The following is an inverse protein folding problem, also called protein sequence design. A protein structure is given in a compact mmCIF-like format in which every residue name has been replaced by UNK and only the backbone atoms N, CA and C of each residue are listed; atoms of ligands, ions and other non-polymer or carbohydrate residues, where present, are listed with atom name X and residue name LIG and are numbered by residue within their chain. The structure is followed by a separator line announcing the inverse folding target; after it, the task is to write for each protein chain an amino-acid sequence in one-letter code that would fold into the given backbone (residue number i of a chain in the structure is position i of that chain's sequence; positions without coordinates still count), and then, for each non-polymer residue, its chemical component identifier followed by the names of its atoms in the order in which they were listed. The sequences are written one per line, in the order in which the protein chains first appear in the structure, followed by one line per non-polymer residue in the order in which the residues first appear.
data_IF_397680139368
#
_entry.id   IF_397680139368
#
_cell.length_a   1.000
_cell.length_b   1.000
_cell.length_c   1.000
_cell.angle_alpha   90.00
_cell.angle_beta   90.00
_cell.angle_gamma   90.00
#
_symmetry.space_group_name_H-M   'P 1'
#
loop_
_entity.id
_entity.type
_entity.pdbx_description
1 polymer ?
#
# COMPACT_ATOMS: atom_id res chain seq x y z
N UNK A 1 9.00 -13.93 -9.25
CA UNK A 1 9.93 -14.82 -8.89
C UNK A 1 8.94 -14.25 -7.04
N UNK A 2 8.75 -15.37 -6.68
CA UNK A 2 8.09 -15.20 -4.84
C UNK A 2 8.96 -15.55 -4.07
N UNK A 3 9.19 -14.50 -3.24
CA UNK A 3 10.09 -15.02 -1.56
C UNK A 3 9.09 -15.68 -0.91
N UNK A 4 9.46 -17.01 -0.35
CA UNK A 4 8.85 -17.43 0.71
C UNK A 4 9.69 -17.45 1.97
N UNK A 5 10.21 -16.98 2.73
CA UNK A 5 10.58 -16.52 4.02
C UNK A 5 10.43 -18.05 4.80
N UNK A 6 11.67 -18.88 5.47
CA UNK A 6 11.09 -19.82 6.27
C UNK A 6 10.17 -21.03 5.71
N UNK A 7 9.93 -21.27 4.57
CA UNK A 7 9.22 -22.36 4.17
C UNK A 7 10.28 -23.45 4.44
N UNK A 8 9.06 -24.85 5.00
CA UNK A 8 9.97 -26.11 5.60
C UNK A 8 10.48 -25.59 7.35
N UNK A 9 10.39 -24.69 7.52
CA UNK A 9 10.67 -24.37 9.03
C UNK A 9 12.02 -23.79 9.02
N UNK A 10 12.65 -23.73 7.58
CA UNK A 10 14.30 -22.98 7.59
C UNK A 10 14.26 -21.69 8.04
N UNK A 11 15.56 -21.31 8.39
CA UNK A 11 15.56 -19.57 8.87
C UNK A 11 15.91 -18.94 7.02
N UNK A 12 15.83 -19.79 6.32
CA UNK A 12 16.20 -19.00 4.69
C UNK A 12 14.80 -18.88 4.38
N UNK A 13 14.79 -17.90 3.42
CA UNK A 13 14.26 -17.19 2.12
C UNK A 13 13.98 -18.11 0.73
N UNK A 14 13.13 -18.90 0.57
CA UNK A 14 13.23 -19.69 -0.49
C UNK A 14 12.26 -18.89 -1.84
N UNK A 15 13.41 -18.96 -3.23
CA UNK A 15 12.74 -18.14 -4.32
C UNK A 15 12.34 -19.12 -5.14
N UNK A 16 11.32 -18.62 -5.48
CA UNK A 16 10.39 -19.93 -6.21
C UNK A 16 9.84 -18.71 -7.84
N UNK A 17 10.66 -18.78 -8.45
CA UNK A 17 9.48 -18.77 -9.64
C UNK A 17 7.95 -18.68 -9.58
N UNK A 18 7.39 -17.85 -10.32
CA UNK A 18 5.59 -17.53 -9.84
C UNK A 18 5.14 -19.05 -10.59
N UNK A 19 5.51 -19.50 -11.62
CA UNK A 19 4.57 -20.26 -12.63
C UNK A 19 5.40 -21.97 -11.52
N UNK A 20 6.31 -21.63 -10.99
CA UNK A 20 6.45 -22.72 -10.33
C UNK A 20 5.32 -23.40 -9.46
N UNK A 21 4.52 -22.69 -8.95
CA UNK A 21 4.06 -22.06 -7.23
C UNK A 21 2.89 -23.42 -7.22
N UNK A 22 2.13 -23.41 -8.53
CA UNK A 22 0.98 -24.95 -8.35
C UNK A 22 1.61 -26.28 -8.60
N UNK A 23 2.80 -26.62 -8.54
CA UNK A 23 3.28 -27.63 -8.90
C UNK A 23 3.54 -28.29 -7.36
N UNK A 24 4.21 -26.99 -6.85
CA UNK A 24 4.40 -27.07 -5.03
C UNK A 24 3.34 -26.97 -4.41
N UNK A 25 2.39 -26.54 -4.43
CA UNK A 25 1.54 -26.30 -3.40
C UNK A 25 -0.01 -26.31 -4.35
N UNK A 26 -0.86 -26.70 -3.15
CA UNK A 26 -2.33 -27.22 -3.56
C UNK A 26 -3.33 -25.94 -2.91
N UNK A 27 -3.10 -25.22 -4.14
CA UNK A 27 -4.16 -23.74 -3.96
C UNK A 27 -5.69 -24.04 -4.04
N UNK A 28 -5.92 -23.11 -3.31
CA UNK A 28 -7.60 -23.01 -3.32
C UNK A 28 -8.04 -22.30 -4.77
N UNK A 29 -9.36 -22.22 -4.57
CA UNK A 29 -9.78 -21.83 -6.00
C UNK A 29 -10.12 -20.24 -6.17
N UNK A 30 -9.54 -19.45 -5.21
CA UNK A 30 -9.49 -18.07 -4.64
C UNK A 30 -7.93 -18.26 -5.64
N UNK A 31 -7.03 -18.74 -4.80
CA UNK A 31 -5.46 -18.62 -5.39
C UNK A 31 -4.90 -18.66 -6.51
N UNK A 32 -5.49 -20.04 -6.87
CA UNK A 32 -5.51 -20.44 -8.66
C UNK A 32 -5.80 -19.14 -9.43
N UNK A 33 -6.91 -18.51 -8.59
CA UNK A 33 -7.64 -18.07 -9.58
C UNK A 33 -6.84 -15.93 -10.33
N UNK A 34 -6.21 -15.61 -8.59
CA UNK A 34 -5.45 -14.98 -8.53
C UNK A 34 -3.86 -15.42 -9.13
N UNK A 35 -3.52 -16.43 -9.25
CA UNK A 35 -2.30 -16.97 -9.39
C UNK A 35 -2.95 -17.08 -10.87
N UNK A 36 -3.76 -17.06 -11.81
CA UNK A 36 -3.85 -16.66 -13.45
C UNK A 36 -3.57 -15.52 -13.71
N UNK A 37 -3.99 -14.88 -12.98
CA UNK A 37 -3.77 -13.25 -13.55
C UNK A 37 -2.61 -12.53 -13.32
N UNK A 38 -1.72 -13.24 -12.16
CA UNK A 38 -0.55 -12.88 -12.00
C UNK A 38 0.41 -13.12 -13.23
N UNK A 39 0.42 -14.21 -13.07
CA UNK A 39 1.43 -14.38 -14.26
C UNK A 39 1.24 -14.38 -15.72
N UNK A 40 0.09 -14.02 -15.82
CA UNK A 40 -0.20 -12.85 -17.27
C UNK A 40 0.38 -11.43 -17.28
N UNK A 41 0.95 -10.86 -16.11
CA UNK A 41 1.38 -9.33 -15.27
C UNK A 41 2.38 -8.99 -16.36
N UNK A 42 2.70 -8.13 -17.36
CA UNK A 42 4.18 -7.94 -17.89
C UNK A 42 4.67 -6.93 -16.86
N UNK A 43 4.46 -6.48 -15.70
CA UNK A 43 4.70 -5.12 -14.86
C UNK A 43 4.20 -6.52 -13.69
N UNK A 44 5.10 -6.40 -12.57
CA UNK A 44 4.83 -6.97 -11.18
C UNK A 44 5.26 -5.31 -10.10
N UNK A 45 4.16 -5.14 -9.90
CA UNK A 45 4.35 -4.01 -9.03
C UNK A 45 2.92 -4.00 -7.51
N UNK A 46 3.32 -3.47 -6.60
CA UNK A 46 2.43 -3.76 -5.77
C UNK A 46 1.32 -3.25 -5.74
N UNK A 47 0.87 -2.13 -6.50
CA UNK A 47 -0.47 -1.82 -7.29
C UNK A 47 -0.73 -2.57 -7.73
N UNK A 48 -0.30 -3.12 -8.79
CA UNK A 48 -1.40 -4.17 -10.01
C UNK A 48 -1.29 -5.51 -9.38
N UNK A 49 -0.76 -5.95 -8.32
CA UNK A 49 -1.05 -7.30 -7.62
C UNK A 49 -2.56 -6.93 -6.86
N UNK A 50 -2.04 -5.76 -6.20
CA UNK A 50 -3.59 -5.34 -5.03
C UNK A 50 -4.75 -5.15 -5.98
N UNK A 51 -4.40 -4.51 -6.80
CA UNK A 51 -6.15 -4.61 -7.93
C UNK A 51 -6.03 -5.75 -8.85
N UNK A 52 -5.33 -6.67 -9.22
CA UNK A 52 -5.87 -7.87 -9.44
C UNK A 52 -6.48 -8.54 -8.33
N UNK A 53 -6.17 -8.70 -7.19
CA UNK A 53 -5.89 -9.39 -5.88
C UNK A 53 -7.50 -8.83 -5.64
N UNK A 54 -8.05 -7.49 -5.26
CA UNK A 54 -8.86 -7.10 -5.39
C UNK A 54 -10.28 -7.41 -5.83
N UNK A 55 -9.80 -7.32 -7.51
CA UNK A 55 -10.57 -8.17 -8.19
C UNK A 55 -11.25 -9.34 -8.56
N UNK A 56 -9.94 -10.13 -7.86
CA UNK A 56 -10.36 -11.99 -7.47
C UNK A 56 -11.29 -11.60 -6.33
N UNK A 57 -11.05 -11.41 -5.12
CA UNK A 57 -11.94 -10.73 -4.14
C UNK A 57 -13.43 -10.45 -3.96
N UNK A 58 -13.23 -9.68 -4.78
CA UNK A 58 -14.06 -9.54 -5.47
C UNK A 58 -15.73 -10.12 -6.11
N UNK A 59 -14.66 -11.16 -6.66
CA UNK A 59 -15.75 -12.19 -7.10
C UNK A 59 -16.71 -13.23 -6.34
N UNK A 60 -16.63 -13.39 -4.77
CA UNK A 60 -17.07 -13.83 -4.20
C UNK A 60 -16.37 -15.10 -3.98
N UNK A 61 -15.00 -15.58 -4.56
CA UNK A 61 -14.66 -17.28 -4.89
C UNK A 61 -13.75 -17.42 -3.71
N UNK A 62 -13.86 -15.96 -2.37
CA UNK A 62 -12.74 -16.37 -1.36
C UNK A 62 -13.73 -16.19 -0.42
N UNK A 63 -15.17 -16.26 -0.26
CA UNK A 63 -16.25 -16.01 0.16
C UNK A 63 -17.04 -14.45 0.32
N UNK A 64 -17.66 -14.60 0.60
CA UNK A 64 -18.88 -13.54 1.18
C UNK A 64 -18.34 -12.40 1.85
N UNK A 65 -17.44 -12.18 2.79
CA UNK A 65 -16.96 -11.55 3.74
C UNK A 65 -15.76 -10.76 2.98
N UNK A 66 -14.70 -11.29 2.60
CA UNK A 66 -13.78 -11.20 1.21
C UNK A 66 -14.46 -9.90 0.07
N UNK A 67 -15.38 -10.46 -0.25
CA UNK A 67 -16.63 -9.91 -1.64
C UNK A 67 -16.53 -8.44 -1.14
N UNK A 68 -17.51 -8.16 -0.06
CA UNK A 68 -17.82 -7.24 0.65
C UNK A 68 -16.98 -6.00 1.16
N UNK A 69 -15.22 -6.57 1.53
CA UNK A 69 -14.73 -5.85 1.84
C UNK A 69 -13.54 -5.73 0.74
N UNK A 70 -13.47 -6.32 -0.67
CA UNK A 70 -12.91 -5.48 -1.49
C UNK A 70 -13.90 -4.58 -2.18
N UNK A 71 -15.29 -5.04 -2.15
CA UNK A 71 -16.29 -3.97 -2.99
C UNK A 71 -16.06 -3.01 -2.54
N UNK A 72 -16.19 -2.76 -1.13
CA UNK A 72 -16.62 -1.61 -0.06
C UNK A 72 -15.33 -0.82 -0.26
N UNK A 73 -13.85 -1.15 -0.44
CA UNK A 73 -12.72 -0.50 -0.68
C UNK A 73 -12.74 -0.01 -2.04
N UNK A 74 -12.70 -0.53 -2.81
CA UNK A 74 -12.95 -0.19 -5.04
C UNK A 74 -13.79 1.04 -4.88
N UNK A 75 -15.10 0.70 -4.25
CA UNK A 75 -16.26 2.01 -4.10
C UNK A 75 -15.79 2.96 -3.13
N UNK A 76 -15.17 2.90 -2.19
CA UNK A 76 -14.51 3.93 -1.62
C UNK A 76 -13.16 4.71 -1.93
N UNK A 77 -12.49 4.21 -2.62
CA UNK A 77 -10.98 4.44 -3.25
C UNK A 77 -11.93 5.14 -4.81
N UNK A 78 -12.46 4.92 -5.31
CA UNK A 78 -13.15 5.32 -6.68
C UNK A 78 -13.97 6.76 -6.36
N UNK A 79 -14.76 6.83 -5.12
CA UNK A 79 -15.19 7.92 -4.61
C UNK A 79 -14.12 8.95 -4.53
N UNK A 80 -13.42 8.53 -3.71
CA UNK A 80 -11.87 9.14 -3.35
C UNK A 80 -11.53 10.65 -4.24
N UNK A 81 -10.83 8.94 -5.31
CA UNK A 81 -10.36 9.57 -6.59
C UNK A 81 -10.94 10.55 -7.22
N UNK A 82 -12.61 10.26 -7.62
CA UNK A 82 -13.10 11.45 -8.18
C UNK A 82 -13.58 12.87 -7.50
N UNK A 83 -13.18 12.54 -6.24
CA UNK A 83 -13.17 13.94 -5.30
C UNK A 83 -12.14 14.85 -5.30
N UNK A 84 -10.78 13.79 -5.40
CA UNK A 84 -9.61 14.74 -5.39
C UNK A 84 -9.54 15.31 -6.49
N UNK A 85 -9.48 14.41 -7.85
CA UNK A 85 -9.54 15.04 -8.63
C UNK A 85 -10.23 16.42 -8.92
N UNK A 86 -10.97 17.02 -8.38
CA UNK A 86 -12.15 17.94 -8.23
C UNK A 86 -11.52 19.17 -7.56
N UNK A 87 -10.55 17.98 -6.46
CA UNK A 87 -9.95 18.89 -5.05
C UNK A 87 -8.84 19.74 -6.04
N UNK A 88 -8.13 19.27 -6.66
CA UNK A 88 -6.53 19.54 -7.18
C UNK A 88 -6.72 20.36 -8.31
N UNK A 89 -8.02 20.17 -9.28
CA UNK A 89 -8.52 21.47 -10.16
C UNK A 89 -9.30 22.63 -9.53
N UNK A 90 -9.81 22.71 -8.70
CA UNK A 90 -9.95 23.86 -7.62
C UNK A 90 -9.27 24.33 -6.91
N UNK A 91 -7.79 23.70 -6.44
CA UNK A 91 -6.61 24.24 -6.10
C UNK A 91 -6.05 24.96 -6.74
N UNK A 92 -5.66 24.19 -8.09
CA UNK A 92 -5.05 24.32 -9.36
C UNK A 92 -5.88 26.16 -9.75
N UNK A 93 -6.99 26.30 -10.06
CA UNK A 93 -7.54 27.61 -10.10
C UNK A 93 -7.38 28.91 -9.08
N UNK A 94 -7.71 28.57 -7.59
CA UNK A 94 -7.15 28.89 -6.35
C UNK A 94 -6.03 29.80 -6.76
N UNK A 95 -4.57 29.00 -6.87
CA UNK A 95 -3.16 29.25 -7.23
C UNK A 95 -3.34 30.08 -8.19
N UNK A 96 -3.73 29.94 -9.26
CA UNK A 96 -3.38 29.72 -10.97
C UNK A 96 -3.82 30.38 -11.76
N UNK A 97 -5.07 30.78 -11.48
CA UNK A 97 -6.12 30.87 -12.57
C UNK A 97 -6.82 32.62 -11.89
N UNK A 98 -5.82 33.71 -11.49
CA UNK A 98 -5.84 35.20 -10.95
C UNK A 98 -7.42 35.19 -10.29
N UNK A 99 -8.26 36.59 -10.26
CA UNK A 99 -9.01 36.87 -10.06
C UNK A 99 -9.98 36.56 -10.33
N UNK A 100 -10.36 36.28 -11.25
CA UNK A 100 -11.27 36.12 -12.90
C UNK A 100 -11.82 34.70 -12.34
N UNK A 101 -11.47 33.88 -11.21
CA UNK A 101 -12.21 32.46 -11.06
C UNK A 101 -11.38 32.59 -8.82
N UNK A 102 -11.29 33.48 -8.51
CA UNK A 102 -10.91 33.52 -6.91
C UNK A 102 -12.04 33.46 -6.09
N UNK A 103 -13.53 33.55 -6.18
CA UNK A 103 -14.36 33.72 -6.52
C UNK A 103 -15.57 31.95 -6.60
N UNK A 104 -14.84 31.13 -7.54
CA UNK A 104 -15.51 29.96 -8.41
C UNK A 104 -15.25 29.09 -6.82
N UNK A 105 -16.50 28.61 -6.91
CA UNK A 105 -17.14 27.36 -5.70
C UNK A 105 -16.24 25.71 -6.78
N UNK A 106 -16.33 24.58 -5.76
CA UNK A 106 -15.72 23.60 -6.48
C UNK A 106 -17.14 23.51 -7.09
N UNK A 107 -18.18 23.11 -6.58
CA UNK A 107 -19.46 22.86 -7.50
C UNK A 107 -19.92 23.34 -8.72
N UNK A 108 -19.10 24.91 -9.03
CA UNK A 108 -19.46 25.42 -10.41
C UNK A 108 -18.33 24.20 -11.21
N UNK A 109 -17.63 23.97 -11.02
CA UNK A 109 -16.71 22.46 -12.01
C UNK A 109 -16.96 21.76 -12.57
N UNK A 110 -18.46 21.43 -11.76
CA UNK A 110 -19.39 20.92 -12.75
C UNK A 110 -20.60 20.72 -13.73
N UNK A 111 -20.28 21.83 -13.76
CA UNK A 111 -21.01 23.01 -14.89
C UNK A 111 -19.91 22.95 -16.44
N UNK A 112 -20.86 22.74 -17.37
CA UNK A 112 -20.20 23.30 -18.85
C UNK A 112 -19.60 24.59 -18.55
N UNK A 113 -20.32 25.70 -17.94
CA UNK A 113 -19.59 27.12 -17.70
C UNK A 113 -18.85 27.49 -17.30
N UNK A 114 -18.55 26.40 -15.70
CA UNK A 114 -17.27 26.57 -14.85
C UNK A 114 -16.27 25.71 -15.15
N UNK A 115 -16.54 24.86 -16.65
CA UNK A 115 -15.35 24.16 -16.58
C UNK A 115 -14.63 25.09 -18.29
N UNK A 116 -15.35 26.18 -18.72
CA UNK A 116 -15.37 26.93 -19.64
C UNK A 116 -14.41 27.88 -19.11
N UNK A 117 -15.21 28.67 -18.07
CA UNK A 117 -14.08 29.76 -17.25
C UNK A 117 -13.06 29.01 -17.07
N UNK A 118 -13.21 27.69 -15.95
CA UNK A 118 -11.66 27.34 -15.24
C UNK A 118 -10.35 27.26 -16.63
N UNK A 119 -10.96 26.89 -17.59
CA UNK A 119 -9.88 26.62 -18.86
C UNK A 119 -9.73 27.66 -19.15
N UNK A 120 -10.27 28.95 -19.50
CA UNK A 120 -9.97 30.14 -20.10
C UNK A 120 -8.69 30.70 -18.75
N UNK A 121 -8.97 30.56 -17.51
CA UNK A 121 -7.72 31.25 -16.01
C UNK A 121 -6.91 30.55 -16.92
N UNK A 122 -6.96 28.56 -16.53
CA UNK A 122 -5.37 27.74 -17.35
C UNK A 122 -4.86 28.84 -18.07
N UNK A 123 -5.47 28.86 -19.14
CA UNK A 123 -4.84 29.28 -20.46
C UNK A 123 -4.23 30.59 -20.62
N UNK A 124 -4.50 31.30 -19.96
CA UNK A 124 -4.10 32.49 -19.25
C UNK A 124 -2.61 32.29 -18.57
N UNK A 125 -2.95 31.97 -17.59
CA UNK A 125 -1.31 31.07 -17.02
C UNK A 125 -0.59 30.78 -17.77
N UNK A 126 -0.87 29.55 -18.58
CA UNK A 126 -0.17 28.78 -19.41
C UNK A 126 1.02 29.96 -20.65
N UNK A 127 -0.09 31.07 -20.89
CA UNK A 127 0.16 32.27 -21.75
C UNK A 127 1.45 33.38 -21.31
N UNK A 128 1.23 33.32 -19.53
CA UNK A 128 2.38 33.96 -19.05
C UNK A 128 3.40 33.55 -18.92
N UNK A 129 3.44 32.07 -18.76
CA UNK A 129 4.12 31.56 -18.66
C UNK A 129 5.30 30.83 -19.69
N UNK A 130 4.66 31.17 -20.45
CA UNK A 130 5.18 30.81 -22.10
C UNK A 130 5.67 29.09 -22.03
N UNK A 131 4.57 28.12 -21.77
CA UNK A 131 3.76 26.69 -21.09
C UNK A 131 3.03 26.81 -22.63
N UNK A 132 2.78 25.19 -23.48
CA UNK A 132 1.64 25.40 -23.99
C UNK A 132 0.35 25.16 -23.41
N UNK A 133 -0.22 25.65 -24.00
CA UNK A 133 -1.90 25.91 -22.97
C UNK A 133 -2.24 24.66 -22.94
N UNK A 134 -2.43 23.53 -24.10
CA UNK A 134 -3.28 22.33 -24.31
C UNK A 134 -2.10 21.32 -22.97
N UNK A 135 -1.21 21.78 -22.73
CA UNK A 135 0.19 20.84 -21.85
C UNK A 135 -0.31 21.06 -20.83
N UNK A 136 -1.02 22.89 -19.83
CA UNK A 136 -1.29 22.55 -18.87
C UNK A 136 -2.24 21.61 -17.83
N UNK A 137 -3.62 21.69 -18.54
CA UNK A 137 -4.75 21.10 -18.56
C UNK A 137 -4.20 19.49 -18.54
N UNK A 138 -3.53 18.96 -19.75
CA UNK A 138 -3.35 17.44 -19.39
C UNK A 138 -2.52 17.24 -18.39
N UNK A 139 -1.51 18.30 -18.37
CA UNK A 139 -0.56 17.57 -16.89
C UNK A 139 -1.42 17.94 -16.06
N UNK A 140 -2.14 18.77 -15.24
CA UNK A 140 -3.11 18.78 -14.70
C UNK A 140 -3.69 17.23 -14.42
N UNK A 141 -3.98 16.94 -15.32
CA UNK A 141 -5.33 15.81 -15.68
C UNK A 141 -4.15 14.56 -15.24
N UNK A 142 -3.32 14.32 -15.35
CA UNK A 142 -1.97 13.61 -15.66
C UNK A 142 -1.29 13.83 -14.46
N UNK A 143 -1.06 14.78 -13.25
CA UNK A 143 -0.88 14.97 -12.23
C UNK A 143 -2.01 14.22 -10.94
N UNK A 144 -3.00 14.61 -11.09
CA UNK A 144 -4.31 14.19 -10.79
C UNK A 144 -4.39 12.94 -10.45
N UNK A 145 -4.16 12.50 -11.78
CA UNK A 145 -4.33 10.49 -11.31
C UNK A 145 -2.98 9.97 -10.60
N UNK A 146 -1.49 10.53 -11.35
CA UNK A 146 -0.55 10.08 -10.79
C UNK A 146 -0.44 10.14 -8.51
N UNK A 147 -1.24 11.38 -8.32
CA UNK A 147 -1.57 11.13 -6.93
C UNK A 147 -2.56 10.80 -6.33
N UNK A 148 -3.41 10.03 -7.05
CA UNK A 148 -4.72 9.69 -6.20
C UNK A 148 -4.18 8.44 -5.55
N UNK A 149 -3.43 7.46 -5.61
CA UNK A 149 -3.17 7.14 -4.59
C UNK A 149 -2.72 7.30 -2.77
N UNK A 150 -1.84 8.49 -3.03
CA UNK A 150 -2.13 9.20 -1.60
C UNK A 150 -3.37 10.12 -1.47
N UNK A 151 -4.09 10.87 -2.85
CA UNK A 151 -4.61 11.79 -3.08
C UNK A 151 -4.08 13.18 -1.64
N UNK A 152 -5.55 13.81 -1.28
CA UNK A 152 -5.13 15.17 -0.37
C UNK A 152 -5.48 15.13 0.87
N UNK A 153 -4.83 15.55 2.15
CA UNK A 153 -5.60 16.07 3.07
C UNK A 153 -6.76 17.27 3.00
N UNK A 154 -7.79 16.48 2.58
CA UNK A 154 -8.97 16.93 2.65
C UNK A 154 -10.01 15.81 2.64
N UNK A 155 -11.16 15.72 4.13
CA UNK A 155 -12.07 15.07 4.01
C UNK A 155 -12.99 14.20 3.08
N UNK A 156 -12.93 13.19 2.74
CA UNK A 156 -13.50 12.49 1.44
C UNK A 156 -12.45 12.37 -0.18
N UNK A 157 -10.76 12.98 0.27
CA UNK A 157 -10.27 12.88 -0.88
C UNK A 157 -9.05 12.07 -0.55
N UNK A 158 -8.45 11.70 0.65
CA UNK A 158 -7.89 10.70 1.20
C UNK A 158 -7.67 9.74 0.50
N UNK A 159 -6.72 9.22 -0.36
CA UNK A 159 -5.72 8.26 -1.36
C UNK A 159 -5.31 7.29 -0.29
N UNK A 160 -6.09 5.42 -1.12
CA UNK A 160 -5.51 4.58 0.03
C UNK A 160 -4.17 4.67 0.89
N UNK A 161 -3.15 4.75 0.28
CA UNK A 161 -1.77 5.48 0.87
C UNK A 161 -1.68 6.28 1.79
N UNK A 162 -2.55 7.36 1.54
CA UNK A 162 -2.79 7.94 2.88
C UNK A 162 -3.31 7.08 3.92
N UNK A 163 -4.44 7.08 4.14
CA UNK A 163 -5.13 5.97 4.56
C UNK A 163 -4.60 5.02 5.21
N UNK A 164 -4.19 3.82 4.55
CA UNK A 164 -3.15 2.96 5.08
C UNK A 164 -1.91 3.27 5.90
N UNK A 165 -1.29 4.53 5.51
CA UNK A 165 0.06 4.75 6.33
C UNK A 165 -0.89 5.62 7.61
N UNK A 166 -1.58 6.76 7.71
CA UNK A 166 -2.60 6.86 8.94
C UNK A 166 -3.02 5.22 10.01
N UNK A 167 -3.71 4.91 9.16
CA UNK A 167 -4.02 3.19 9.61
C UNK A 167 -2.92 2.63 10.23
N UNK A 168 -2.06 2.88 10.21
CA UNK A 168 -0.77 2.12 11.09
C UNK A 168 0.23 2.59 12.03
N UNK A 169 -0.55 4.43 12.26
CA UNK A 169 -0.44 4.61 13.64
C UNK A 169 -1.35 4.51 14.66
N UNK A 170 -2.93 4.02 14.20
CA UNK A 170 -4.16 3.50 15.18
C UNK A 170 -3.58 1.89 15.39
N UNK A 171 -2.81 1.41 14.39
CA UNK A 171 -2.58 -0.38 14.56
C UNK A 171 -1.23 -0.28 15.54
N UNK A 172 -0.63 0.42 15.55
CA UNK A 172 0.33 0.24 16.49
C UNK A 172 -0.01 0.89 17.93
N UNK A 173 -0.98 1.32 17.65
CA UNK A 173 -1.38 2.31 19.19
C UNK A 173 -2.46 0.69 19.70
N UNK A 174 -3.27 0.15 19.14
CA UNK A 174 -4.04 -1.28 19.30
C UNK A 174 -3.43 -1.94 20.31
N UNK A 175 -2.42 -2.31 19.68
CA UNK A 175 -1.26 -3.72 19.81
C UNK A 175 -0.82 -3.05 20.65
N UNK A 176 -0.38 -1.87 21.31
CA UNK A 176 0.39 -1.28 22.48
C UNK A 176 -0.50 -1.26 23.55
N UNK A 177 -1.73 -0.84 23.77
CA UNK A 177 -2.77 -1.03 24.61
C UNK A 177 -2.53 -2.68 25.13
N UNK A 178 -3.11 -3.19 23.80
CA UNK A 178 -3.35 -4.61 23.85
C UNK A 178 -2.01 -5.67 24.64
N UNK A 179 -0.70 -5.35 24.67
CA UNK A 179 0.53 -5.58 25.51
C UNK A 179 0.40 -4.77 26.17
N UNK A 180 0.17 -4.06 27.17
CA UNK A 180 0.13 -3.60 28.31
C UNK A 180 -0.28 -4.94 29.65
N UNK A 181 -1.18 -5.86 29.04
CA UNK A 181 -1.83 -6.86 30.13
C UNK A 181 -1.21 -8.32 29.94
N UNK A 182 -0.55 -8.47 29.19
CA UNK A 182 -0.09 -9.52 28.33
C UNK A 182 1.46 -9.74 29.27
N UNK A 183 1.83 -10.79 28.87
CA UNK A 183 2.94 -11.50 29.75
C UNK A 183 4.02 -11.28 29.24
N UNK A 184 6.10 -10.95 29.47
CA UNK A 184 6.94 -10.49 28.97
C UNK A 184 7.13 -10.84 27.43
N UNK A 185 6.60 -11.83 27.05
CA UNK A 185 7.33 -12.80 25.44
C UNK A 185 6.25 -12.09 24.47
N UNK A 186 4.85 -11.88 25.10
CA UNK A 186 4.08 -11.56 23.74
C UNK A 186 4.30 -9.83 23.68
N UNK A 187 4.61 -9.01 24.93
CA UNK A 187 4.64 -8.12 25.27
C UNK A 187 5.55 -7.81 24.38
N UNK A 188 7.37 -8.57 24.69
CA UNK A 188 8.34 -7.73 23.71
C UNK A 188 7.76 -8.20 22.29
N UNK A 189 6.87 -9.38 21.94
CA UNK A 189 6.80 -9.40 20.44
C UNK A 189 5.83 -8.52 19.87
N UNK A 190 4.52 -8.06 20.61
CA UNK A 190 4.12 -6.73 20.44
C UNK A 190 5.01 -5.66 20.12
N UNK A 191 5.72 -5.17 21.41
CA UNK A 191 6.71 -3.98 21.05
C UNK A 191 7.50 -4.03 19.74
N UNK A 192 8.08 -4.67 19.34
CA UNK A 192 8.57 -5.24 17.42
C UNK A 192 7.41 -4.87 16.60
N UNK A 193 6.30 -5.39 16.74
CA UNK A 193 5.37 -4.67 15.92
C UNK A 193 5.21 -3.76 16.02
N UNK A 194 5.03 -3.15 16.88
CA UNK A 194 4.57 -1.16 17.55
C UNK A 194 5.64 -0.59 16.94
N UNK A 195 6.72 -0.95 17.00
CA UNK A 195 8.25 -0.22 16.49
C UNK A 195 8.45 -0.25 15.35
N UNK A 196 8.45 -1.16 14.65
CA UNK A 196 8.15 -1.68 13.03
C UNK A 196 7.13 -0.94 12.64
N UNK A 197 6.00 -1.06 12.71
CA UNK A 197 4.46 -0.35 11.88
C UNK A 197 5.13 1.41 12.25
N UNK A 198 5.63 1.71 13.80
CA UNK A 198 5.31 3.44 14.02
C UNK A 198 6.68 3.56 13.06
N UNK A 199 7.99 2.91 12.62
CA UNK A 199 9.16 3.87 11.79
C UNK A 199 8.43 3.84 10.33
N UNK A 200 7.90 2.71 9.73
CA UNK A 200 7.15 2.62 9.03
C UNK A 200 6.16 3.78 8.31
N UNK A 201 5.05 4.01 9.30
CA UNK A 201 4.36 4.85 9.26
C UNK A 201 4.71 6.48 8.78
N UNK A 202 5.96 6.27 10.36
CA UNK A 202 7.11 7.51 9.97
C UNK A 202 7.55 8.35 8.82
N UNK A 203 7.87 7.30 8.00
CA UNK A 203 8.77 7.32 6.93
C UNK A 203 7.65 7.73 5.42
N UNK A 204 6.30 6.69 5.29
CA UNK A 204 5.28 6.92 4.78
C UNK A 204 4.87 8.49 4.71
N UNK A 205 4.54 9.14 5.95
CA UNK A 205 4.13 10.40 6.49
C UNK A 205 4.61 10.92 5.80
N UNK A 206 6.47 11.19 5.55
CA UNK A 206 7.41 12.03 5.41
C UNK A 206 6.94 11.98 3.77
N UNK A 207 7.20 11.28 3.19
CA UNK A 207 6.71 10.95 1.68
C UNK A 207 5.27 11.64 1.24
N UNK A 208 4.16 11.79 1.92
CA UNK A 208 3.27 11.71 1.62
C UNK A 208 3.36 13.48 1.67
N UNK A 209 4.11 14.09 3.12
CA UNK A 209 4.40 15.72 3.18
C UNK A 209 4.74 16.15 2.21
N UNK A 210 5.80 15.20 1.12
CA UNK A 210 6.31 15.89 0.07
C UNK A 210 5.50 15.64 -1.10
N UNK A 211 4.68 14.76 -1.19
CA UNK A 211 3.44 15.20 -2.26
C UNK A 211 2.94 16.13 -1.89
N UNK A 212 2.05 16.27 -0.83
CA UNK A 212 1.57 17.61 -0.29
C UNK A 212 2.00 19.30 -0.60
N UNK A 213 3.49 18.99 -0.64
CA UNK A 213 4.06 20.46 -1.12
C UNK A 213 4.29 19.95 -2.19
N UNK A 214 4.07 19.74 -2.85
CA UNK A 214 4.01 19.99 -4.34
C UNK A 214 2.49 20.23 -4.98
N UNK A 215 1.33 19.83 -3.77
CA UNK A 215 0.12 20.39 -4.33
C UNK A 215 -0.16 21.68 -4.12
N UNK A 216 0.73 22.27 -2.87
CA UNK A 216 1.05 23.36 -2.35
C UNK A 216 1.64 24.29 -3.33
N UNK A 217 2.39 24.23 -4.21
CA UNK A 217 3.03 24.42 -4.95
C UNK A 217 3.14 24.21 -6.56
N UNK A 218 1.32 24.48 -7.06
CA UNK A 218 1.37 23.63 -8.26
C UNK A 218 2.03 24.55 -9.32
N UNK A 219 1.56 25.72 -9.15
CA UNK A 219 3.03 26.97 -10.22
C UNK A 219 4.68 26.19 -10.66
N UNK A 220 4.72 26.10 -9.75
CA UNK A 220 6.33 25.70 -10.24
C UNK A 220 6.37 24.34 -10.56
N UNK A 221 5.57 23.88 -10.47
CA UNK A 221 5.74 21.97 -10.55
C UNK A 221 5.00 21.79 -11.74
N UNK A 222 3.99 22.89 -12.63
CA UNK A 222 3.72 22.66 -13.64
C UNK A 222 4.58 23.61 -14.46
N UNK A 223 5.35 24.14 -14.28
CA UNK A 223 6.32 25.23 -15.54
C UNK A 223 7.70 24.01 -15.40
N UNK A 224 8.18 22.78 -14.39
CA UNK A 224 8.84 22.14 -14.17
C UNK A 224 8.47 20.47 -14.85
N UNK A 225 7.22 20.31 -15.68
CA UNK A 225 5.96 19.24 -14.95
C UNK A 225 6.96 17.50 -15.79
N UNK A 226 8.01 18.10 -16.40
CA UNK A 226 8.31 16.37 -16.72
C UNK A 226 9.73 16.07 -15.42
N UNK A 227 10.41 16.64 -14.68
CA UNK A 227 11.00 16.72 -13.69
C UNK A 227 9.83 16.41 -12.41
N UNK A 228 9.11 17.23 -12.18
CA UNK A 228 8.21 16.68 -10.98
C UNK A 228 8.01 15.56 -11.11
N UNK A 229 6.77 15.22 -12.67
CA UNK A 229 6.36 13.77 -12.63
C UNK A 229 7.59 13.13 -12.42
N UNK A 230 8.65 12.56 -12.70
CA UNK A 230 9.52 11.46 -12.51
C UNK A 230 9.57 11.85 -10.96
N UNK A 231 9.62 12.85 -10.56
CA UNK A 231 9.62 12.59 -8.70
C UNK A 231 8.43 12.35 -8.07
N UNK A 232 7.32 12.94 -8.66
CA UNK A 232 6.31 12.11 -8.02
C UNK A 232 5.89 10.73 -8.49
N UNK A 233 6.18 10.53 -9.75
CA UNK A 233 6.57 8.68 -9.86
C UNK A 233 7.50 8.10 -9.07
N UNK A 234 8.25 8.34 -8.82
CA UNK A 234 8.93 7.61 -8.14
C UNK A 234 8.62 7.73 -6.68
N UNK A 235 8.18 8.57 -6.18
CA UNK A 235 7.68 9.02 -4.61
C UNK A 235 6.70 7.95 -4.65
N UNK A 236 5.28 8.35 -5.23
CA UNK A 236 4.30 6.97 -5.24
C UNK A 236 5.13 5.68 -5.24
N UNK A 237 5.39 5.37 -6.35
CA UNK A 237 5.75 3.95 -6.68
C UNK A 237 6.88 3.06 -5.08
N UNK A 238 7.45 4.02 -4.70
CA UNK A 238 8.21 4.17 -3.31
C UNK A 238 7.26 3.85 -2.08
N UNK A 239 6.21 4.74 -1.78
CA UNK A 239 5.67 4.71 -0.93
C UNK A 239 4.39 3.14 -1.12
N UNK A 240 4.26 3.10 -2.41
CA UNK A 240 3.39 1.88 -2.50
C UNK A 240 4.71 0.45 -1.90
N UNK A 241 5.79 0.63 -2.47
CA UNK A 241 6.32 -0.56 -1.64
C UNK A 241 6.48 -0.88 -0.45
N UNK A 242 6.76 0.69 0.27
CA UNK A 242 6.58 0.45 1.81
C UNK A 242 5.52 0.19 2.83
N UNK A 243 4.77 0.21 1.66
CA UNK A 243 3.26 -0.13 2.75
C UNK A 243 2.69 -1.29 1.95
N UNK A 244 3.63 -1.86 1.35
CA UNK A 244 2.78 -3.29 0.49
C UNK A 244 2.97 -4.14 2.12
N UNK A 245 1.59 -4.73 1.86
CA UNK A 245 1.73 -5.58 2.81
C UNK A 245 1.16 -6.10 4.48
N UNK A 246 0.73 -4.48 4.54
CA UNK A 246 0.94 -3.71 6.00
C UNK A 246 -0.88 -3.81 5.87
N UNK A 247 -1.83 -4.12 4.84
CA UNK A 247 -3.34 -3.84 5.46
C UNK A 247 -4.11 -5.33 5.91
N UNK A 248 -2.96 -6.08 4.90
CA UNK A 248 -3.53 -7.62 5.31
C UNK A 248 -3.29 -7.94 6.93
N UNK A 249 -1.99 -7.29 7.52
CA UNK A 249 -1.67 -7.66 9.00
C UNK A 249 -2.78 -6.71 10.04
N UNK A 250 -3.52 -5.50 9.23
CA UNK A 250 -4.51 -4.74 10.21
C UNK A 250 -5.18 -5.53 9.79
N UNK A 251 -5.97 -6.33 8.37
CA UNK A 251 -7.28 -7.02 8.13
C UNK A 251 -7.55 -8.23 9.60
N UNK A 252 -6.27 -8.59 9.23
CA UNK A 252 -6.12 -9.94 10.42
C UNK A 252 -6.26 -9.55 11.87
N UNK A 253 -5.61 -8.22 12.25
CA UNK A 253 -5.78 -7.78 13.76
C UNK A 253 -7.19 -7.78 13.86
N UNK A 254 -7.81 -6.50 12.98
CA UNK A 254 -9.26 -6.23 13.38
C UNK A 254 -9.78 -7.56 13.34
N UNK A 255 -9.89 -8.51 12.76
CA UNK A 255 -11.06 -9.69 12.79
C UNK A 255 -10.36 -10.50 14.40
N UNK A 256 -9.65 -10.05 14.84
CA UNK A 256 -9.43 -10.96 16.51
C UNK A 256 -10.47 -10.85 16.91
N UNK A 257 -10.58 -12.24 17.73
CA UNK A 257 -11.28 -12.30 19.09
C UNK A 257 -11.54 -11.26 20.03
N UNK A 258 -12.23 -10.67 20.25
CA UNK A 258 -12.22 -9.66 21.41
C UNK A 258 -12.07 -9.98 22.94
N UNK A 259 -13.01 -11.25 23.08
CA UNK A 259 -12.33 -11.46 24.42
C UNK A 259 -11.88 -13.11 24.73
N UNK A 260 -11.37 -13.53 23.97
CA UNK A 260 -10.46 -14.79 23.69
C UNK A 260 -9.09 -14.05 23.48
N UNK A 261 -8.48 -14.62 24.83
CA UNK A 261 -6.96 -14.07 24.90
C UNK A 261 -6.11 -15.05 24.11
N UNK A 262 -6.24 -16.25 24.51
CA UNK A 262 -5.74 -16.91 23.63
C UNK A 262 -5.14 -16.59 21.65
N UNK A 263 -6.67 -16.49 21.25
CA UNK A 263 -6.64 -16.66 19.58
C UNK A 263 -6.05 -14.86 19.52
N UNK A 264 -5.91 -14.05 20.42
CA UNK A 264 -5.20 -12.70 20.38
C UNK A 264 -4.12 -12.68 20.28
N UNK A 265 -3.41 -13.77 20.87
CA UNK A 265 -1.74 -13.94 21.34
C UNK A 265 -1.74 -14.81 20.16
N UNK A 266 -2.10 -16.10 19.38
CA UNK A 266 -2.05 -16.39 17.86
C UNK A 266 -1.95 -15.06 16.99
N UNK A 267 -2.81 -14.72 17.01
CA UNK A 267 -3.17 -13.39 16.26
C UNK A 267 -1.82 -12.49 16.33
N UNK A 268 -1.07 -12.07 17.53
CA UNK A 268 -0.13 -11.37 17.17
C UNK A 268 1.27 -12.34 17.07
N UNK A 269 1.40 -13.47 17.22
CA UNK A 269 2.31 -14.05 16.42
C UNK A 269 2.21 -14.42 15.16
N UNK A 270 1.06 -14.67 14.24
CA UNK A 270 1.05 -14.29 13.03
C UNK A 270 1.51 -13.26 12.41
N UNK A 271 0.78 -11.63 12.70
CA UNK A 271 0.78 -10.34 12.79
C UNK A 271 2.59 -10.18 12.67
N UNK A 272 3.23 -10.67 13.62
CA UNK A 272 4.68 -10.39 13.99
C UNK A 272 5.56 -11.60 12.94
N UNK A 273 5.15 -12.25 12.93
CA UNK A 273 6.02 -13.16 11.81
C UNK A 273 5.64 -13.01 10.38
N UNK A 274 4.46 -11.97 9.93
CA UNK A 274 5.09 -11.46 8.32
C UNK A 274 4.71 -9.92 8.33
N UNK A 275 5.11 -9.49 9.44
CA UNK A 275 5.34 -7.68 9.42
C UNK A 275 6.27 -7.47 8.12
N UNK A 276 6.17 -6.42 7.45
CA UNK A 276 7.10 -6.03 6.35
C UNK A 276 8.41 -5.44 7.23
N UNK A 277 9.15 -6.17 6.57
CA UNK A 277 10.35 -5.87 7.11
C UNK A 277 11.44 -4.77 5.81
N UNK A 278 11.67 -3.15 6.44
CA UNK A 278 12.31 -2.37 5.38
C UNK A 278 13.59 -2.66 4.80
N UNK A 279 14.46 -3.36 3.97
CA UNK A 279 15.72 -3.45 3.48
C UNK A 279 16.59 -2.42 4.01
N UNK A 280 17.86 -2.67 4.41
CA UNK A 280 18.90 -1.56 4.89
C UNK A 280 19.19 -1.10 3.89
N UNK A 281 19.27 -1.10 2.63
CA UNK A 281 19.38 -0.30 1.96
C UNK A 281 18.91 1.01 1.84
N UNK A 282 17.63 1.39 2.16
CA UNK A 282 16.60 1.52 1.69
C UNK A 282 15.85 3.40 2.91
N UNK A 283 17.17 2.39 3.98
CA UNK A 283 16.83 3.15 5.70
C UNK A 283 18.37 4.26 5.44
N UNK A 284 18.04 4.70 6.49
CA UNK A 284 19.32 6.02 7.34
C UNK A 284 19.99 4.24 7.93
N UNK A 285 21.98 4.93 7.92
CA UNK A 285 22.23 3.96 8.49
C UNK A 285 22.14 3.79 10.15
N UNK A 286 21.43 5.26 10.67
CA UNK A 286 21.02 4.85 12.39
C UNK A 286 19.52 4.02 12.69
N UNK A 287 19.05 3.48 11.61
CA UNK A 287 18.10 2.81 11.90
C UNK A 287 18.42 1.35 11.27
N UNK A 288 19.54 0.92 10.80
CA UNK A 288 19.82 -0.74 9.95
C UNK A 288 19.75 -1.52 11.40
N UNK A 289 20.40 -0.66 12.21
CA UNK A 289 20.69 -1.91 13.18
C UNK A 289 18.95 -2.49 13.79
N UNK A 290 17.95 -1.45 14.10
CA UNK A 290 17.09 -1.38 14.20
C UNK A 290 15.87 -2.17 13.12
N UNK A 291 16.10 -2.91 11.85
CA UNK A 291 15.42 -3.18 10.92
C UNK A 291 15.98 -4.97 11.19
N UNK A 292 17.44 -4.72 11.02
CA UNK A 292 18.27 -6.42 11.13
C UNK A 292 17.46 -6.68 12.20
N UNK A 293 17.52 -6.15 13.55
CA UNK A 293 17.05 -7.09 14.69
C UNK A 293 15.17 -7.51 14.41
N UNK A 294 14.73 -6.70 13.84
CA UNK A 294 13.11 -7.10 13.45
C UNK A 294 13.25 -8.33 12.77
N UNK A 295 14.02 -8.15 11.12
CA UNK A 295 14.09 -9.41 10.89
C UNK A 295 15.02 -10.89 11.57
N UNK A 296 15.41 -10.36 12.10
CA UNK A 296 16.19 -11.65 13.17
C UNK A 296 14.86 -12.43 14.00
N UNK A 297 14.13 -11.35 14.65
CA UNK A 297 13.43 -11.46 15.56
C UNK A 297 11.91 -12.56 15.06
N UNK A 298 11.34 -11.85 13.54
CA UNK A 298 10.58 -12.14 12.77
C UNK A 298 11.03 -13.29 12.41
N UNK A 299 11.98 -14.08 11.81
CA UNK A 299 12.81 -15.29 11.72
C UNK A 299 12.38 -16.22 12.46
N UNK A 300 12.45 -15.70 13.88
CA UNK A 300 12.42 -16.84 14.76
C UNK A 300 10.76 -16.81 14.71
N UNK A 301 10.31 -16.56 15.03
CA UNK A 301 8.73 -16.89 15.18
C UNK A 301 8.41 -16.91 14.29
N UNK A 302 8.49 -16.67 12.99
CA UNK A 302 8.04 -17.41 11.59
C UNK A 302 8.41 -18.77 11.29
N UNK A 303 9.39 -19.34 11.87
CA UNK A 303 9.79 -20.88 12.31
C UNK A 303 8.69 -21.29 13.47
N UNK A 304 9.03 -20.86 14.56
CA UNK A 304 7.71 -21.42 15.10
C UNK A 304 6.28 -21.90 15.23
N UNK A 305 5.70 -20.62 14.76
CA UNK A 305 4.29 -20.71 14.40
C UNK A 305 4.25 -21.85 13.23
N UNK A 306 5.42 -22.17 12.28
CA UNK A 306 5.37 -23.03 11.60
C UNK A 306 5.65 -24.26 12.05
N UNK A 307 6.25 -24.76 13.10
CA UNK A 307 6.56 -26.12 13.82
C UNK A 307 5.06 -26.38 14.58
N UNK A 308 4.57 -25.29 15.15
CA UNK A 308 3.36 -25.46 15.73
C UNK A 308 1.74 -25.87 14.95
N UNK A 309 1.82 -25.12 13.75
CA UNK A 309 0.54 -25.42 12.34
C UNK A 309 1.29 -26.41 12.01
N UNK A 310 2.32 -26.81 11.87
CA UNK A 310 2.98 -28.24 11.05
C UNK A 310 2.35 -29.29 11.87
N UNK A 311 1.20 -29.81 12.04
CA UNK A 311 0.15 -31.00 12.07
C UNK A 311 0.95 -31.91 10.89
N UNK A 312 1.78 -32.59 10.83
CA UNK A 312 2.27 -32.70 9.79
C UNK A 312 2.85 -32.11 8.33
N UNK A 313 3.84 -31.36 8.60
CA UNK A 313 4.28 -30.68 7.07
C UNK A 313 3.99 -31.92 6.29
N UNK A 314 3.17 -31.68 4.88
CA UNK A 314 2.70 -32.91 4.59
C UNK A 314 4.38 -33.63 3.22
N UNK A 315 4.52 -34.57 3.97
CA UNK A 315 5.42 -35.67 2.77
C UNK A 315 5.81 -35.28 1.14
N UNK A 316 4.61 -35.08 1.04
CA UNK A 316 4.53 -35.14 -0.64
C UNK A 316 5.06 -33.68 -1.18
N UNK A 317 4.54 -32.60 -0.19
CA UNK A 317 5.06 -31.52 -0.46
C UNK A 317 6.34 -31.23 -0.53
N UNK A 318 6.97 -31.75 0.73
CA UNK A 318 8.52 -31.83 1.02
C UNK A 318 8.97 -32.27 -0.56
N UNK A 319 8.50 -33.76 -0.70
CA UNK A 319 9.09 -34.23 -1.85
C UNK A 319 9.03 -33.16 -2.96
N UNK A 320 8.00 -32.98 -3.60
CA UNK A 320 7.94 -32.02 -4.42
C UNK A 320 9.06 -30.72 -4.05
N UNK A 321 8.99 -29.90 -3.17
CA UNK A 321 10.51 -29.02 -2.81
C UNK A 321 11.44 -29.94 -3.15
N UNK A 322 11.55 -30.78 -2.83
CA UNK A 322 13.39 -31.52 -2.93
C UNK A 322 13.50 -31.86 -4.49
N UNK A 323 12.43 -32.18 -5.65
CA UNK A 323 12.73 -32.69 -6.52
C UNK A 323 12.66 -31.11 -7.34
N UNK A 324 12.14 -30.41 -7.21
CA UNK A 324 12.24 -29.18 -7.84
C UNK A 324 13.51 -28.54 -7.70
N UNK A 325 14.02 -28.35 -6.31
CA UNK A 325 16.20 -28.04 -5.87
C UNK A 325 16.98 -29.05 -6.76
N UNK A 326 16.59 -30.12 -6.78
CA UNK A 326 17.13 -30.76 -7.86
C UNK A 326 16.96 -31.02 -9.35
N UNK A 327 16.27 -30.29 -10.03
CA UNK A 327 15.92 -29.81 -10.94
C UNK A 327 16.48 -28.78 -11.33
N UNK A 328 16.62 -27.76 -10.47
CA UNK A 328 16.59 -26.49 -10.57
C UNK A 328 18.48 -25.60 -10.27
N UNK A 329 19.15 -27.28 -10.00
CA UNK A 329 20.42 -27.27 -9.40
C UNK A 329 21.48 -27.68 -10.65
#
# INVERSE_FOLDING_TARGET
MIMLPGLSGGLGTYELPLDTLREVFDLSVHDRMLYDRLIELEDVRPQTVLEHSRDVGSTGVGGVELARTCTRRNWTEKASRELGQMAVLHQALRQLGGDAVKDMKREELMTTEGQIRARRALNRFASEHKVANDTIIDSLGEWSKMIAPVGLDLEGCQGQLRVLANGLKKFAQDIEEWSNSEQSDFRFMAGRIVSATRSTSNHALKRIEEVDSWNSELGKVLTDWETAKKAIGETIEYLWWLLDGWQELIDVWDRRSLTDRAKQRETVEEVASFAPVLPLSEIEKSEQQFWADVRVNQMLWAGELRKLGSGEIDADMMDRLERFRRQSA
#
